data_IF_124138195829
#
_entry.id   IF_124138195829
#
_cell.length_a   1.000
_cell.length_b   1.000
_cell.length_c   1.000
_cell.angle_alpha   90.00
_cell.angle_beta   90.00
_cell.angle_gamma   90.00
#
_symmetry.space_group_name_H-M   'P 1'
#
loop_
_entity.id
_entity.type
_entity.pdbx_description
1 polymer ?
#
# COMPACT_ATOMS: atom_id res chain seq x y z
N UNK A 1 -28.88 19.69 -4.44
CA UNK A 1 -29.04 19.64 -3.22
C UNK A 1 -29.73 20.84 -2.88
N UNK A 2 -30.46 21.60 -2.27
CA UNK A 2 -30.41 23.02 -1.44
C UNK A 2 -28.57 23.16 -1.21
N UNK A 3 -28.42 24.19 -1.29
CA UNK A 3 -26.94 24.73 -0.52
C UNK A 3 -26.88 25.13 0.70
N UNK A 4 -28.04 24.90 1.43
CA UNK A 4 -28.42 25.00 2.94
C UNK A 4 -28.27 23.70 3.75
N UNK A 5 -28.69 22.82 2.90
CA UNK A 5 -28.79 21.40 3.61
C UNK A 5 -27.85 20.79 4.03
N UNK A 6 -27.55 20.76 5.22
CA UNK A 6 -26.36 20.24 6.27
C UNK A 6 -27.17 18.35 6.51
N UNK A 7 -25.86 17.82 5.87
CA UNK A 7 -26.10 16.69 6.20
C UNK A 7 -26.37 16.05 7.31
N UNK A 8 -26.55 14.99 7.54
CA UNK A 8 -26.20 13.99 8.76
C UNK A 8 -25.25 13.58 9.22
N UNK A 9 -24.68 12.77 9.02
CA UNK A 9 -23.57 12.34 8.89
C UNK A 9 -22.63 12.43 7.89
N UNK A 10 -21.35 12.64 7.66
CA UNK A 10 -20.36 12.37 6.90
C UNK A 10 -19.08 11.85 7.42
N UNK A 11 -19.39 10.58 6.87
CA UNK A 11 -17.55 9.37 6.84
C UNK A 11 -16.50 9.94 5.74
N UNK A 12 -15.65 10.28 5.95
CA UNK A 12 -14.37 10.04 5.34
C UNK A 12 -13.30 8.96 5.68
N UNK A 13 -13.40 8.16 4.88
CA UNK A 13 -12.21 6.94 4.76
C UNK A 13 -10.87 7.76 4.43
N UNK A 14 -9.70 7.93 4.61
CA UNK A 14 -9.01 8.55 4.33
C UNK A 14 -7.16 7.75 3.83
N UNK A 15 -6.49 7.67 3.12
CA UNK A 15 -5.54 7.49 3.33
C UNK A 15 -4.24 8.31 4.46
N UNK A 16 -3.36 7.20 5.17
CA UNK A 16 -2.59 8.65 5.95
C UNK A 16 -3.49 8.80 6.98
N UNK A 17 -4.61 8.27 7.54
CA UNK A 17 -5.43 8.73 8.69
C UNK A 17 -4.86 7.25 9.55
N UNK A 18 -3.98 7.22 9.74
CA UNK A 18 -3.38 5.86 10.89
C UNK A 18 -3.22 6.01 12.30
N UNK A 19 -3.26 7.20 12.78
CA UNK A 19 -3.61 7.49 14.31
C UNK A 19 -4.95 8.70 14.75
N UNK A 20 -4.84 8.23 15.95
CA UNK A 20 -6.25 9.23 16.50
C UNK A 20 -6.00 10.76 16.21
N UNK A 21 -4.69 10.81 16.92
CA UNK A 21 -4.47 12.60 15.88
C UNK A 21 -4.69 12.98 14.67
N UNK A 22 -3.81 11.85 13.50
CA UNK A 22 -4.29 12.42 12.26
C UNK A 22 -6.33 12.44 12.35
N UNK A 23 -6.60 11.33 12.73
CA UNK A 23 -8.28 11.71 12.80
C UNK A 23 -8.88 12.89 13.08
N UNK A 24 -8.28 13.20 14.63
CA UNK A 24 -8.65 14.65 15.10
C UNK A 24 -8.17 15.84 14.36
N UNK A 25 -7.09 16.14 13.75
CA UNK A 25 -6.69 16.57 12.85
C UNK A 25 -7.43 17.24 11.63
N UNK A 26 -8.05 16.29 10.84
CA UNK A 26 -8.86 16.13 9.88
C UNK A 26 -10.12 16.69 10.18
N UNK A 27 -10.57 16.33 11.52
CA UNK A 27 -12.21 16.54 11.98
C UNK A 27 -12.02 18.18 12.03
N UNK A 28 -10.97 18.18 12.88
CA UNK A 28 -10.51 20.14 13.21
C UNK A 28 -10.65 20.90 11.68
N UNK A 29 -10.28 20.11 10.96
CA UNK A 29 -9.88 21.15 9.75
C UNK A 29 -11.05 20.95 8.91
N UNK A 30 -11.58 20.23 8.48
CA UNK A 30 -13.17 20.38 8.08
C UNK A 30 -14.13 21.09 8.57
N UNK A 31 -14.25 20.88 10.35
CA UNK A 31 -14.84 21.99 11.33
C UNK A 31 -14.93 23.24 10.90
N UNK A 32 -12.70 23.54 10.73
CA UNK A 32 -13.20 24.94 10.45
C UNK A 32 -13.21 25.60 9.01
N UNK A 33 -13.69 24.60 7.77
CA UNK A 33 -13.73 25.11 6.78
C UNK A 33 -14.87 25.10 6.34
N UNK A 34 -16.05 23.95 6.96
CA UNK A 34 -17.53 24.21 6.44
C UNK A 34 -17.76 23.62 7.96
N UNK A 35 -18.26 24.10 8.39
CA UNK A 35 -18.77 24.20 10.63
C UNK A 35 -20.15 23.86 9.95
N UNK A 36 -20.66 23.92 9.17
CA UNK A 36 -22.35 23.67 8.94
C UNK A 36 -22.60 22.49 7.79
N UNK A 37 -21.65 21.73 7.28
CA UNK A 37 -22.11 20.86 6.39
C UNK A 37 -22.51 19.67 6.63
N UNK A 38 -21.94 18.88 7.80
CA UNK A 38 -22.88 17.71 8.20
C UNK A 38 -22.36 18.09 10.22
N UNK A 39 -23.53 17.47 10.82
CA UNK A 39 -23.95 17.56 12.20
C UNK A 39 -22.88 16.49 12.54
N UNK A 40 -22.39 15.48 12.25
CA UNK A 40 -21.74 14.62 12.45
C UNK A 40 -20.73 14.23 11.46
N UNK A 41 -19.17 14.23 11.64
CA UNK A 41 -17.96 13.76 11.06
C UNK A 41 -17.06 12.30 11.61
N UNK A 42 -17.01 11.38 11.17
CA UNK A 42 -16.29 10.60 11.41
C UNK A 42 -15.57 10.17 10.51
N UNK A 43 -13.95 10.03 10.80
CA UNK A 43 -12.91 9.68 10.25
C UNK A 43 -12.06 8.44 10.43
N UNK A 44 -11.95 7.97 9.61
CA UNK A 44 -11.38 6.61 9.48
C UNK A 44 -10.39 5.89 8.67
N UNK A 45 -9.19 5.21 8.12
CA UNK A 45 -8.24 4.91 7.63
C UNK A 45 -9.11 4.54 5.95
N UNK A 46 -8.46 4.22 4.95
CA UNK A 46 -9.16 4.10 3.63
C UNK A 46 -9.46 2.57 3.79
N UNK A 47 -8.86 1.33 4.77
CA UNK A 47 -9.20 -0.03 4.97
C UNK A 47 -10.42 0.30 5.41
N UNK A 48 -11.16 0.95 6.59
CA UNK A 48 -12.33 0.91 7.17
C UNK A 48 -13.71 0.74 5.64
N UNK A 49 -13.67 2.08 5.24
CA UNK A 49 -14.25 2.25 4.18
C UNK A 49 -14.42 0.75 3.26
N UNK A 50 -13.01 0.43 2.50
CA UNK A 50 -13.08 -0.67 1.82
C UNK A 50 -13.78 -1.83 1.92
N UNK A 51 -13.40 -1.83 3.55
CA UNK A 51 -14.32 -3.27 4.27
C UNK A 51 -15.92 -2.47 4.35
N UNK A 52 -16.31 -2.13 4.78
CA UNK A 52 -17.55 -1.32 4.95
C UNK A 52 -18.53 -1.63 3.24
N UNK A 53 -17.65 -1.72 2.15
CA UNK A 53 -18.27 -1.27 1.59
C UNK A 53 -18.66 -2.75 0.39
N UNK A 54 -17.73 -3.50 1.10
CA UNK A 54 -17.56 -4.99 0.05
C UNK A 54 -18.25 -6.29 1.26
N UNK A 55 -18.16 -5.86 2.51
CA UNK A 55 -18.46 -6.68 3.49
C UNK A 55 -18.68 -6.74 4.81
N UNK A 56 -19.76 -7.08 5.86
CA UNK A 56 -19.36 -7.18 7.26
C UNK A 56 -18.73 -8.34 7.97
N UNK A 57 -18.34 -9.34 7.63
CA UNK A 57 -17.93 -10.31 7.42
C UNK A 57 -16.24 -10.38 8.16
N UNK A 58 -16.02 -11.79 8.84
CA UNK A 58 -13.96 -11.69 8.96
C UNK A 58 -14.03 -11.62 7.50
N UNK A 59 -12.86 -10.39 7.27
CA UNK A 59 -12.45 -9.99 6.26
C UNK A 59 -11.10 -9.61 5.92
N UNK A 60 -9.75 -9.59 4.77
CA UNK A 60 -8.72 -9.03 4.91
C UNK A 60 -8.94 -7.97 3.88
N UNK A 61 -8.38 -6.54 4.32
CA UNK A 61 -8.42 -5.59 3.55
C UNK A 61 -6.78 -5.45 2.92
N UNK A 62 -6.40 -5.79 1.65
CA UNK A 62 -4.94 -5.58 0.83
C UNK A 62 -4.74 -4.69 -0.25
N UNK A 63 -4.25 -3.55 0.28
CA UNK A 63 -4.07 -2.04 -0.39
C UNK A 63 -2.78 -2.17 -1.04
N UNK A 64 -2.64 -2.17 -2.53
CA UNK A 64 -1.40 -1.76 -2.88
C UNK A 64 -1.50 -0.86 -4.08
N UNK A 65 -1.34 0.46 -3.98
CA UNK A 65 -1.66 1.48 -5.08
C UNK A 65 -0.35 2.38 -4.80
N UNK A 66 -0.34 3.44 -4.91
CA UNK A 66 1.21 4.75 -4.08
C UNK A 66 1.79 3.89 -2.99
N UNK A 67 0.67 3.42 -1.91
CA UNK A 67 1.54 2.69 -0.76
C UNK A 67 1.01 1.35 -0.24
N UNK A 68 1.37 0.48 0.27
CA UNK A 68 0.71 -1.05 0.87
C UNK A 68 -0.13 -0.88 2.31
N UNK A 69 -0.88 -1.42 3.08
CA UNK A 69 -1.55 -1.84 3.89
C UNK A 69 -2.16 -3.16 3.58
N UNK A 70 -2.18 -4.31 5.31
CA UNK A 70 -2.80 -4.84 5.02
C UNK A 70 -3.13 -4.98 6.60
N UNK A 71 -4.76 -4.86 6.27
CA UNK A 71 -5.50 -5.16 7.78
C UNK A 71 -6.82 -6.50 7.58
N UNK A 72 -6.83 -7.07 8.68
CA UNK A 72 -7.87 -8.39 8.68
C UNK A 72 -8.87 -7.45 10.05
N UNK A 73 -10.16 -7.50 9.49
CA UNK A 73 -11.18 -6.93 10.19
C UNK A 73 -11.84 -8.69 10.85
N UNK A 74 -12.10 -8.97 12.40
CA UNK A 74 -13.10 -9.63 12.26
C UNK A 74 -14.40 -9.75 12.93
N UNK A 75 -15.44 -10.63 13.35
CA UNK A 75 -16.41 -10.63 13.74
C UNK A 75 -16.95 -9.55 14.20
N UNK A 76 -16.26 -9.51 15.72
CA UNK A 76 -15.99 -8.49 16.82
C UNK A 76 -15.67 -6.87 15.88
N UNK A 77 -15.12 -6.75 15.24
CA UNK A 77 -14.65 -5.74 15.03
C UNK A 77 -13.36 -5.17 15.07
N UNK A 78 -12.70 -6.40 15.59
CA UNK A 78 -11.49 -5.98 15.70
C UNK A 78 -9.86 -5.94 14.58
N UNK A 79 -9.16 -5.26 14.55
CA UNK A 79 -8.34 -4.68 13.83
C UNK A 79 -6.97 -5.67 14.09
N UNK A 80 -6.37 -6.17 13.47
CA UNK A 80 -5.03 -6.57 12.72
C UNK A 80 -4.20 -6.14 11.73
N UNK A 81 -3.49 -5.34 11.76
CA UNK A 81 -3.07 -4.85 10.70
C UNK A 81 -0.79 -5.20 10.78
N UNK A 82 -0.85 -5.03 9.20
CA UNK A 82 0.43 -5.65 9.10
C UNK A 82 1.00 -4.41 7.65
N UNK A 83 2.17 -3.71 7.91
CA UNK A 83 2.38 -2.48 7.17
C UNK A 83 1.84 -1.43 7.10
N UNK A 84 1.56 -0.31 6.62
CA UNK A 84 1.03 0.80 6.34
C UNK A 84 1.97 1.98 6.86
N UNK A 85 3.44 0.98 7.50
CA UNK A 85 4.50 2.39 7.86
C UNK A 85 4.57 3.19 7.29
N UNK A 86 4.27 3.29 5.59
CA UNK A 86 4.56 4.95 4.74
C UNK A 86 6.06 4.34 4.08
N UNK A 87 6.20 5.07 3.20
CA UNK A 87 7.42 5.14 2.38
C UNK A 87 8.94 4.87 2.57
N UNK A 88 9.15 5.01 3.75
CA UNK A 88 10.64 5.14 4.67
C UNK A 88 11.36 4.28 5.47
N UNK A 89 10.27 3.32 5.47
CA UNK A 89 10.47 2.10 7.02
C UNK A 89 9.16 0.88 6.38
N UNK A 90 8.77 0.91 4.96
CA UNK A 90 7.42 -0.02 4.31
C UNK A 90 6.86 0.01 3.06
N UNK A 91 5.96 0.05 3.17
CA UNK A 91 4.82 -0.07 1.41
C UNK A 91 5.53 -1.16 1.21
N UNK A 92 5.90 -2.09 1.19
CA UNK A 92 6.45 -3.26 0.22
C UNK A 92 5.18 -3.60 -0.18
N UNK A 93 5.63 -4.18 -1.66
CA UNK A 93 4.61 -4.30 -2.80
C UNK A 93 3.72 -3.33 -3.65
N UNK A 94 3.57 -2.25 -3.20
CA UNK A 94 3.26 -1.04 -3.53
C UNK A 94 4.17 -0.79 -4.95
N UNK A 95 3.14 0.46 -5.37
CA UNK A 95 4.14 1.44 -6.60
C UNK A 95 4.92 1.87 -6.30
N UNK A 96 5.22 2.75 -5.53
CA UNK A 96 6.39 3.15 -4.69
C UNK A 96 7.58 2.10 -4.71
N UNK A 97 7.36 0.95 -3.94
CA UNK A 97 8.60 -0.06 -3.56
C UNK A 97 8.96 -0.53 -4.73
N UNK A 98 8.08 -0.63 -5.67
CA UNK A 98 8.40 -1.49 -6.99
C UNK A 98 9.59 -0.50 -7.84
N UNK A 99 8.88 0.93 -7.82
CA UNK A 99 9.66 1.72 -8.34
C UNK A 99 10.97 1.90 -7.82
N UNK A 100 10.82 2.00 -6.51
CA UNK A 100 12.17 2.20 -5.83
C UNK A 100 13.27 0.70 -6.12
N UNK A 101 12.57 -0.09 -5.82
CA UNK A 101 13.72 -1.40 -6.33
C UNK A 101 14.22 -1.09 -7.92
N UNK A 102 13.32 -1.16 -8.52
CA UNK A 102 13.88 -0.58 -10.16
C UNK A 102 15.16 0.20 -10.38
N UNK A 103 14.74 1.93 -9.64
CA UNK A 103 15.62 2.65 -9.37
C UNK A 103 16.59 2.36 -9.02
N UNK A 104 17.05 1.60 -7.85
CA UNK A 104 18.07 0.77 -7.35
C UNK A 104 18.96 -0.05 -8.09
N UNK A 105 17.81 -1.21 -8.70
CA UNK A 105 18.83 -2.36 -9.65
C UNK A 105 19.46 -1.28 -10.68
N UNK A 106 18.99 -0.34 -11.14
CA UNK A 106 19.39 0.48 -12.39
C UNK A 106 20.88 1.14 -11.54
N UNK A 107 20.79 2.09 -10.50
CA UNK A 107 21.70 2.65 -10.08
C UNK A 107 23.08 1.31 -9.32
N UNK A 108 22.87 0.11 -9.03
CA UNK A 108 23.82 -0.61 -8.55
C UNK A 108 24.15 -1.44 -9.76
N UNK A 109 24.02 -1.27 -10.86
CA UNK A 109 24.19 -2.18 -11.97
C UNK A 109 25.40 -0.98 -12.87
N UNK A 110 24.90 0.13 -12.80
CA UNK A 110 25.92 1.17 -13.71
C UNK A 110 27.05 1.11 -12.42
N UNK A 111 26.53 1.06 -11.34
CA UNK A 111 28.10 1.68 -10.57
C UNK A 111 28.60 0.44 -10.12
N UNK A 112 28.54 -0.67 -10.99
CA UNK A 112 29.15 -1.96 -10.87
C UNK A 112 28.95 -2.80 -9.17
N UNK A 113 28.15 -2.15 -8.73
CA UNK A 113 27.69 -3.11 -7.03
C UNK A 113 27.56 -4.69 -7.07
N UNK A 114 26.24 -4.38 -8.71
CA UNK A 114 25.18 -5.70 -8.48
C UNK A 114 25.87 -6.32 -9.91
N UNK A 115 26.49 -6.91 -10.30
CA UNK A 115 26.81 -7.92 -11.65
C UNK A 115 25.23 -8.61 -11.98
N UNK A 116 24.70 -8.43 -12.95
CA UNK A 116 23.24 -9.24 -13.47
C UNK A 116 23.48 -9.84 -15.04
N UNK A 117 23.11 -11.01 -15.04
CA UNK A 117 22.87 -11.74 -16.34
C UNK A 117 22.13 -11.14 -17.53
N UNK A 118 21.11 -10.41 -17.13
CA UNK A 118 20.11 -9.80 -18.11
C UNK A 118 20.15 -8.25 -18.11
N UNK A 119 20.00 -8.10 -19.39
CA UNK A 119 20.02 -6.72 -20.34
C UNK A 119 19.55 -6.08 -19.42
N UNK A 120 19.91 -4.96 -18.87
CA UNK A 120 19.23 -4.50 -18.09
C UNK A 120 18.74 -2.94 -19.11
N UNK A 121 19.08 -3.05 -20.25
CA UNK A 121 19.29 -1.73 -21.20
C UNK A 121 17.77 -1.05 -20.93
N UNK A 122 17.01 -2.01 -21.43
CA UNK A 122 15.75 -1.63 -21.20
C UNK A 122 15.27 -0.77 -19.80
N UNK A 123 15.30 -1.27 -18.78
CA UNK A 123 15.27 -0.81 -17.27
C UNK A 123 15.57 0.73 -17.15
N UNK A 124 16.73 0.73 -17.76
CA UNK A 124 17.83 2.00 -18.05
C UNK A 124 16.77 2.81 -18.26
N UNK A 125 16.56 2.18 -19.76
CA UNK A 125 15.63 3.70 -20.85
C UNK A 125 14.40 3.97 -20.01
N UNK A 126 13.78 3.05 -19.47
CA UNK A 126 12.21 3.44 -19.10
C UNK A 126 12.53 4.54 -17.32
N UNK A 127 13.38 4.21 -16.69
CA UNK A 127 13.86 4.66 -15.75
C UNK A 127 14.61 6.60 -16.36
N UNK A 128 15.32 6.41 -16.82
CA UNK A 128 16.18 7.62 -17.80
C UNK A 128 14.44 8.42 -18.19
N UNK A 129 13.89 7.68 -19.25
CA UNK A 129 12.47 8.76 -19.49
C UNK A 129 11.89 8.92 -18.88
N UNK A 130 11.26 8.02 -17.71
CA UNK A 130 9.92 8.70 -16.99
C UNK A 130 10.71 9.69 -15.94
N UNK A 131 11.84 10.07 -15.69
CA UNK A 131 12.36 11.56 -15.06
C UNK A 131 13.26 12.00 -15.92
N UNK A 132 13.19 12.19 -17.55
CA UNK A 132 13.47 12.95 -17.78
C UNK A 132 15.28 13.25 -18.22
N UNK A 133 16.15 12.25 -17.21
CA UNK A 133 17.35 12.48 -17.31
C UNK A 133 18.02 12.62 -18.11
N UNK A 134 18.74 13.44 -17.71
CA UNK A 134 20.13 13.67 -18.31
C UNK A 134 21.55 13.46 -17.35
N UNK A 135 21.50 13.57 -16.21
CA UNK A 135 22.08 12.35 -15.54
C UNK A 135 21.75 11.80 -14.47
N UNK A 136 23.02 11.03 -13.61
CA UNK A 136 22.82 10.76 -12.37
C UNK A 136 22.16 11.53 -11.26
N UNK A 137 23.34 12.65 -11.26
CA UNK A 137 22.65 14.24 -10.09
C UNK A 137 21.32 14.33 -10.49
N UNK A 138 20.55 14.49 -11.71
CA UNK A 138 19.33 15.15 -11.49
C UNK A 138 18.44 13.60 -11.06
N UNK A 139 18.54 12.69 -11.04
CA UNK A 139 17.41 11.54 -10.51
C UNK A 139 17.82 11.78 -8.89
N UNK A 140 18.84 11.70 -8.02
CA UNK A 140 19.26 12.98 -6.80
C UNK A 140 17.92 13.96 -6.64
N UNK A 141 18.07 14.43 -6.91
CA UNK A 141 17.23 15.84 -7.03
C UNK A 141 15.28 15.32 -6.76
N UNK A 142 15.60 14.65 -7.70
CA UNK A 142 14.05 13.87 -7.43
C UNK A 142 13.65 12.45 -6.32
N UNK A 143 14.89 12.41 -5.94
CA UNK A 143 14.53 11.32 -4.41
C UNK A 143 14.40 12.29 -3.64
N UNK A 144 14.94 13.72 -3.15
CA UNK A 144 15.24 14.45 -1.92
C UNK A 144 14.15 15.66 -1.93
N UNK A 145 13.96 15.61 -0.94
CA UNK A 145 13.39 17.33 -1.15
C UNK A 145 14.68 18.45 -1.31
N UNK A 146 13.75 19.92 -2.42
CA UNK A 146 12.27 19.49 -2.70
C UNK A 146 12.34 19.22 -3.71
N UNK A 147 12.71 18.16 -4.55
CA UNK A 147 12.26 17.63 -5.66
C UNK A 147 11.42 16.25 -5.91
N UNK A 148 11.30 15.79 -4.27
CA UNK A 148 10.75 14.43 -3.66
C UNK A 148 9.18 14.29 -4.50
N UNK A 149 9.05 13.74 -4.73
CA UNK A 149 7.26 13.14 -4.96
C UNK A 149 6.89 12.02 -5.35
N UNK A 150 6.39 11.54 -4.04
CA UNK A 150 6.08 9.72 -4.17
C UNK A 150 5.07 9.22 -5.29
N UNK A 151 4.40 10.25 -5.68
CA UNK A 151 3.44 9.65 -5.96
C UNK A 151 3.76 9.50 -7.95
N UNK A 152 4.82 10.63 -8.19
CA UNK A 152 5.57 10.78 -9.70
C UNK A 152 6.18 9.56 -9.89
N UNK A 153 7.56 9.47 -8.90
CA UNK A 153 8.18 7.98 -8.71
C UNK A 153 7.03 7.03 -8.90
N UNK A 154 6.22 7.29 -8.03
CA UNK A 154 5.14 5.60 -7.82
C UNK A 154 4.36 5.48 -9.36
N UNK A 155 4.51 6.40 -10.16
CA UNK A 155 3.87 6.38 -11.85
C UNK A 155 4.96 5.62 -12.35
N UNK A 156 6.39 5.33 -12.24
CA UNK A 156 6.79 4.56 -13.20
C UNK A 156 6.66 3.14 -13.09
N UNK A 157 6.15 2.36 -12.24
CA UNK A 157 5.35 1.25 -11.78
C UNK A 157 4.66 0.96 -12.79
N UNK A 158 3.83 2.04 -13.19
CA UNK A 158 2.63 1.40 -14.49
C UNK A 158 3.75 1.05 -15.93
N UNK A 159 4.73 1.73 -16.17
CA UNK A 159 5.68 1.86 -17.30
C UNK A 159 6.36 0.59 -17.22
N UNK A 160 7.00 -0.22 -15.94
CA UNK A 160 7.16 -1.23 -15.44
C UNK A 160 6.98 -1.74 -15.87
N UNK A 161 5.32 -2.44 -15.62
CA UNK A 161 4.25 -3.28 -15.72
C UNK A 161 4.25 -2.85 -17.41
N UNK A 162 3.97 -2.57 -17.90
CA UNK A 162 4.17 -2.71 -19.58
C UNK A 162 5.09 -3.20 -19.91
N UNK A 163 6.44 -3.00 -19.49
CA UNK A 163 7.45 -3.77 -20.07
C UNK A 163 7.38 -5.26 -19.39
N UNK A 164 7.30 -5.36 -18.49
CA UNK A 164 6.91 -7.00 -17.42
C UNK A 164 5.83 -7.63 -18.52
N UNK A 165 4.53 -7.11 -18.54
CA UNK A 165 3.81 -7.88 -19.68
C UNK A 165 4.15 -8.37 -21.00
N UNK A 166 5.44 -7.04 -21.45
CA UNK A 166 5.90 -7.38 -22.86
C UNK A 166 6.86 -8.43 -22.97
N UNK A 167 7.46 -9.57 -21.74
CA UNK A 167 8.26 -10.17 -21.36
C UNK A 167 9.90 -9.67 -21.20
N UNK A 168 9.98 -8.29 -20.53
CA UNK A 168 11.01 -8.17 -19.88
C UNK A 168 11.42 -8.80 -18.04
N UNK A 169 12.14 -9.85 -18.39
CA UNK A 169 12.47 -10.62 -17.15
C UNK A 169 12.75 -10.09 -15.89
N UNK A 170 13.48 -8.87 -16.10
CA UNK A 170 13.87 -7.38 -14.84
C UNK A 170 12.70 -7.59 -14.38
N UNK A 171 11.81 -6.99 -15.09
CA UNK A 171 10.67 -6.13 -14.45
C UNK A 171 9.55 -6.76 -14.07
N UNK A 172 9.49 -8.23 -14.76
CA UNK A 172 8.93 -9.12 -14.12
C UNK A 172 9.27 -10.20 -12.67
N UNK A 173 10.42 -9.98 -12.32
CA UNK A 173 11.09 -10.55 -10.89
C UNK A 173 10.89 -8.90 -9.95
N UNK A 174 10.55 -7.88 -10.28
CA UNK A 174 10.30 -6.90 -9.75
C UNK A 174 8.73 -6.73 -9.13
N UNK A 175 8.06 -7.14 -9.87
CA UNK A 175 6.09 -7.55 -9.52
C UNK A 175 6.28 -8.67 -8.85
N UNK A 176 7.16 -9.98 -9.44
CA UNK A 176 6.69 -11.16 -8.77
C UNK A 176 7.51 -10.68 -7.27
N UNK A 177 8.38 -10.42 -7.01
CA UNK A 177 9.10 -9.46 -5.45
C UNK A 177 7.66 -8.83 -4.64
N UNK A 178 6.81 -7.96 -5.50
CA UNK A 178 5.73 -7.43 -5.12
C UNK A 178 4.76 -8.69 -4.72
N UNK A 179 4.13 -9.22 -5.92
CA UNK A 179 3.22 -10.28 -5.42
C UNK A 179 3.74 -11.14 -3.86
N UNK A 180 5.00 -11.65 -3.56
CA UNK A 180 5.32 -12.49 -2.87
C UNK A 180 5.13 -12.14 -1.77
N UNK A 181 5.75 -10.40 -1.35
CA UNK A 181 5.50 -9.61 -0.47
C UNK A 181 3.81 -9.12 -0.06
N UNK A 182 3.14 -8.72 -0.89
CA UNK A 182 1.59 -8.52 -0.82
C UNK A 182 1.02 -10.28 0.26
N UNK A 183 1.48 -11.31 -0.19
CA UNK A 183 1.11 -12.79 -0.02
C UNK A 183 1.71 -12.81 1.51
N UNK A 184 3.20 -12.44 1.48
CA UNK A 184 3.51 -11.97 3.43
C UNK A 184 2.87 -11.60 4.11
N UNK A 185 2.44 -10.25 3.27
CA UNK A 185 1.44 -9.53 4.40
C UNK A 185 0.14 -10.12 4.81
N UNK A 186 -0.26 -10.69 4.10
CA UNK A 186 -1.85 -11.56 4.35
C UNK A 186 -1.67 -12.66 5.37
N UNK A 187 -0.31 -13.80 5.19
CA UNK A 187 0.12 -14.48 5.90
C UNK A 187 0.37 -14.21 7.36
N UNK A 188 1.42 -12.79 7.08
CA UNK A 188 1.71 -12.40 8.49
C UNK A 188 0.08 -12.23 9.37
N UNK A 189 -0.59 -11.29 8.64
CA UNK A 189 -2.29 -11.08 9.83
C UNK A 189 -2.69 -12.13 10.15
N UNK A 190 -3.16 -12.68 8.86
CA UNK A 190 -3.49 -13.97 9.36
C UNK A 190 -3.15 -14.79 10.80
N UNK A 191 -1.62 -15.39 11.21
CA UNK A 191 -0.72 -15.47 11.69
C UNK A 191 -1.23 -14.32 12.95
N UNK A 192 -0.95 -12.93 13.07
CA UNK A 192 -1.01 -11.87 14.32
C UNK A 192 -2.55 -12.47 14.83
N UNK A 193 -3.69 -12.91 14.20
CA UNK A 193 -4.72 -12.87 14.59
C UNK A 193 -4.46 -14.14 15.64
N UNK A 194 -4.30 -15.43 14.59
CA UNK A 194 -4.69 -16.90 15.13
C UNK A 194 -3.59 -17.66 15.57
N UNK A 195 -2.14 -17.11 15.79
CA UNK A 195 -1.21 -17.92 15.89
C UNK A 195 -0.73 -17.31 16.66
N UNK A 196 -0.86 -15.68 17.26
CA UNK A 196 0.05 -15.38 18.27
C UNK A 196 -0.93 -15.56 19.86
N UNK A 197 -0.33 -16.25 20.52
CA UNK A 197 -1.00 -16.77 21.94
C UNK A 197 -0.03 -18.28 22.39
N UNK A 198 1.12 -18.23 22.15
CA UNK A 198 1.88 -19.75 23.15
C UNK A 198 3.13 -18.70 23.76
N UNK A 199 2.57 -17.56 24.36
CA UNK A 199 3.35 -16.59 25.39
C UNK A 199 2.99 -15.73 26.19
N UNK A 200 1.95 -15.64 26.31
CA UNK A 200 0.81 -14.76 27.64
C UNK A 200 0.47 -16.02 28.43
N UNK A 201 1.24 -16.47 29.65
CA UNK A 201 1.16 -16.73 30.82
C UNK A 201 0.10 -15.78 31.60
N UNK A 202 -1.25 -16.16 31.82
CA UNK A 202 -2.31 -15.76 32.92
C UNK A 202 -3.30 -14.51 32.28
N UNK A 203 -4.55 -14.53 32.56
CA UNK A 203 -5.58 -13.73 32.63
C UNK A 203 -5.86 -12.79 31.25
N UNK A 204 -6.09 -13.39 30.47
CA UNK A 204 -7.70 -12.97 29.99
C UNK A 204 -8.33 -14.01 28.89
N UNK A 205 -9.88 -14.33 28.90
CA UNK A 205 -10.30 -15.38 28.00
C UNK A 205 -9.92 -15.03 26.65
N UNK A 206 -9.30 -15.67 25.87
CA UNK A 206 -9.06 -15.74 24.62
C UNK A 206 -9.00 -17.34 23.80
N UNK A 207 -10.39 -17.75 23.45
CA UNK A 207 -10.46 -18.82 22.71
C UNK A 207 -9.51 -18.97 21.50
N UNK A 208 -8.64 -20.36 22.01
CA UNK A 208 -8.15 -20.57 20.42
C UNK A 208 -9.11 -20.77 19.12
N UNK A 209 -9.77 -19.69 18.82
CA UNK A 209 -10.29 -19.85 17.30
C UNK A 209 -9.92 -20.56 16.47
N UNK A 210 -9.73 -21.83 15.77
CA UNK A 210 -9.36 -22.18 14.03
C UNK A 210 -9.58 -20.80 13.35
N UNK A 211 -8.48 -20.75 12.28
CA UNK A 211 -8.98 -19.73 12.28
C UNK A 211 -10.14 -20.42 10.48
N UNK A 212 -11.06 -19.61 9.76
CA UNK A 212 -12.24 -20.22 9.06
C UNK A 212 -11.35 -20.83 7.64
N UNK A 213 -12.47 -22.22 7.53
CA UNK A 213 -11.77 -22.54 5.66
C UNK A 213 -11.18 -21.69 5.08
N UNK A 214 -11.91 -20.64 5.03
CA UNK A 214 -11.76 -19.38 3.98
C UNK A 214 -12.17 -18.15 4.09
N UNK A 215 -10.59 -17.34 4.32
CA UNK A 215 -10.89 -16.06 4.39
C UNK A 215 -10.84 -15.27 3.34
N UNK A 216 -11.71 -14.10 3.11
CA UNK A 216 -12.06 -13.14 1.74
C UNK A 216 -11.09 -12.18 1.80
N UNK A 217 -10.20 -12.30 0.81
CA UNK A 217 -8.97 -10.92 0.51
C UNK A 217 -9.65 -10.24 -0.21
N UNK A 218 -9.85 -8.88 -0.05
CA UNK A 218 -10.53 -7.57 -0.94
C UNK A 218 -9.07 -6.79 -0.67
N UNK A 219 -8.54 -7.01 -2.33
CA UNK A 219 -7.78 -5.91 -3.22
C UNK A 219 -8.02 -4.84 -3.73
N UNK A 220 -7.47 -4.14 -3.09
CA UNK A 220 -7.65 -2.94 -3.56
C UNK A 220 -6.57 -1.58 -4.02
N UNK A 221 -6.52 -1.21 -5.04
CA UNK A 221 -5.29 -0.29 -5.74
C UNK A 221 -5.15 -0.52 -6.93
N UNK A 222 -4.57 0.41 -7.73
CA UNK A 222 -4.07 -0.08 -8.92
C UNK A 222 -3.29 -1.14 -9.27
N UNK A 223 -2.20 -1.37 -8.36
CA UNK A 223 -0.93 -2.04 -8.56
C UNK A 223 -1.32 -3.63 -9.16
N UNK A 224 -2.75 -3.78 -8.65
CA UNK A 224 -3.43 -5.03 -9.05
C UNK A 224 -4.28 -5.45 -10.37
N UNK A 225 -4.53 -3.85 -10.92
CA UNK A 225 -4.22 -3.80 -12.40
C UNK A 225 -3.42 -4.96 -13.35
N UNK A 226 -2.24 -5.21 -12.23
CA UNK A 226 -0.83 -6.12 -12.82
C UNK A 226 -1.13 -7.26 -12.07
N UNK A 227 -2.07 -7.96 -11.75
CA UNK A 227 -2.10 -9.59 -11.22
C UNK A 227 -2.14 -10.68 -12.11
N UNK A 228 -1.49 -10.60 -13.35
CA UNK A 228 -1.14 -12.06 -14.01
C UNK A 228 0.34 -11.41 -13.42
N UNK A 229 1.22 -10.32 -13.18
CA UNK A 229 2.63 -10.27 -13.03
C UNK A 229 2.52 -10.98 -11.40
N UNK A 230 1.82 -10.44 -10.54
CA UNK A 230 1.87 -10.46 -9.18
C UNK A 230 1.59 -11.82 -8.51
N UNK A 231 0.27 -12.60 -9.31
CA UNK A 231 0.20 -13.42 -8.85
C UNK A 231 0.88 -14.84 -9.10
N UNK A 232 2.20 -14.68 -9.60
CA UNK A 232 3.53 -15.68 -10.24
C UNK A 232 4.54 -15.73 -8.67
N UNK A 233 4.09 -14.58 -7.53
CA UNK A 233 5.38 -14.70 -6.79
C UNK A 233 4.59 -15.01 -5.50
#
# INVERSE_FOLDING_TARGET
>A
MDPETQLEVLGLSLSGIDTEDNKNQMKDAFAKLAPNFAKCIHVENDTYGTKFAVSNDTTIVLISGTGSNCKLFDEDLCVFGIGGWGYQIGDEGSAYSIALAAIKLYLDTEDGLIIVNEDISKLKQLVTNHFSLKSHEELLNKMYPPGFDKTYISRLTAVLAEAAAAGDLTCQRLFFKAGHDLGRMVTSVIRKKYVSRSFIRDTVYFQKTKPPRTIPVIACGAVFKSWPLLSKG
#
